data_IF_229202973779
#
_entry.id   IF_229202973779
#
_cell.length_a   1.000
_cell.length_b   1.000
_cell.length_c   1.000
_cell.angle_alpha   90.00
_cell.angle_beta   90.00
_cell.angle_gamma   90.00
#
_symmetry.space_group_name_H-M   'P 1'
#
loop_
_entity.id
_entity.type
_entity.pdbx_description
1 polymer ?
#
# COMPACT_ATOMS: atom_id res chain seq x y z
N UNK A 1 -24.07 22.44 -7.71
CA UNK A 1 -22.68 22.09 -6.70
C UNK A 1 -22.62 20.81 -7.23
N UNK A 2 -21.61 20.78 -7.52
CA UNK A 2 -21.04 19.51 -8.01
C UNK A 2 -20.07 18.74 -7.19
N UNK A 3 -20.53 17.32 -6.55
CA UNK A 3 -18.92 16.64 -6.01
C UNK A 3 -18.14 16.04 -6.52
N UNK A 4 -16.32 16.42 -6.00
CA UNK A 4 -15.84 15.69 -6.54
C UNK A 4 -16.04 14.50 -6.82
N UNK A 5 -15.16 13.50 -7.59
CA UNK A 5 -14.81 12.19 -7.91
C UNK A 5 -13.70 11.98 -7.90
N UNK A 6 -13.77 10.74 -7.49
CA UNK A 6 -12.41 9.63 -7.68
C UNK A 6 -12.01 8.54 -7.11
N UNK A 7 -11.39 7.68 -7.59
CA UNK A 7 -10.96 5.87 -7.13
C UNK A 7 -10.69 5.94 -5.64
N UNK A 8 -10.03 7.09 -5.45
CA UNK A 8 -9.94 7.35 -4.16
C UNK A 8 -10.44 8.15 -3.17
N UNK A 9 -10.78 7.70 -1.65
CA UNK A 9 -11.78 8.51 -0.89
C UNK A 9 -10.34 8.97 0.37
N UNK A 10 -11.12 10.42 0.53
CA UNK A 10 -10.30 11.34 1.74
C UNK A 10 -10.84 10.27 2.97
N UNK A 11 -9.38 10.35 3.90
CA UNK A 11 -9.12 9.70 5.24
C UNK A 11 -10.64 9.85 5.96
N UNK A 12 -11.06 11.07 5.92
CA UNK A 12 -12.31 11.89 6.69
C UNK A 12 -13.41 12.94 5.81
N UNK A 13 -14.34 12.61 6.22
CA UNK A 13 -15.24 13.23 5.56
C UNK A 13 -15.61 14.50 6.19
N UNK A 14 -15.18 14.79 7.16
CA UNK A 14 -14.93 16.21 8.32
C UNK A 14 -13.96 17.02 8.08
N UNK A 15 -14.04 17.71 6.94
CA UNK A 15 -12.97 18.66 6.63
C UNK A 15 -12.79 20.12 7.25
N UNK A 16 -11.70 20.54 7.86
CA UNK A 16 -11.82 21.72 8.60
C UNK A 16 -10.92 22.39 8.17
N UNK A 17 -10.18 22.12 6.87
CA UNK A 17 -9.55 22.88 6.30
C UNK A 17 -8.83 23.20 4.85
N UNK A 18 -8.81 23.99 4.19
CA UNK A 18 -8.56 23.69 2.87
C UNK A 18 -7.72 24.75 1.98
N UNK A 19 -6.66 24.24 1.63
CA UNK A 19 -5.61 24.87 0.58
C UNK A 19 -5.10 24.60 -0.42
N UNK A 20 -4.89 25.39 -1.74
CA UNK A 20 -3.75 25.08 -2.47
C UNK A 20 -2.57 25.26 -2.88
N UNK A 21 -1.75 24.06 -3.05
CA UNK A 21 -0.20 24.47 -3.18
C UNK A 21 -0.03 25.39 -4.42
N UNK A 22 1.11 25.54 -4.61
CA UNK A 22 1.63 26.08 -5.99
C UNK A 22 1.41 25.23 -7.42
N UNK A 23 1.46 24.06 -7.18
CA UNK A 23 1.48 22.83 -8.00
C UNK A 23 -0.14 22.22 -8.48
N UNK A 24 -1.43 23.30 -7.96
CA UNK A 24 -2.37 23.13 -8.10
C UNK A 24 -3.00 21.91 -7.01
N UNK A 25 -2.48 21.19 -6.51
CA UNK A 25 -2.92 19.86 -5.50
C UNK A 25 -3.70 21.18 -4.20
N UNK A 26 -5.23 20.19 -4.13
CA UNK A 26 -5.75 20.45 -3.07
C UNK A 26 -5.21 20.25 -1.56
N UNK A 27 -5.33 20.89 -0.38
CA UNK A 27 -4.74 20.27 0.51
C UNK A 27 -6.24 20.36 1.58
N UNK A 28 -6.11 19.58 2.15
CA UNK A 28 -7.34 18.74 3.32
C UNK A 28 -7.29 18.21 5.02
N UNK A 29 -7.25 19.45 5.56
CA UNK A 29 -7.28 19.15 6.99
C UNK A 29 -8.22 18.80 7.38
N UNK A 30 -8.71 17.23 8.82
CA UNK A 30 -9.30 17.06 9.01
C UNK A 30 -9.27 16.34 10.57
N UNK A 31 -9.80 15.80 11.09
CA UNK A 31 -9.50 15.03 12.53
C UNK A 31 -8.59 13.93 12.07
N UNK A 32 -7.58 13.95 11.10
CA UNK A 32 -7.37 12.30 10.94
C UNK A 32 -5.61 12.88 10.27
N UNK A 33 -5.77 14.21 10.14
CA UNK A 33 -4.69 14.45 9.56
C UNK A 33 -4.90 15.70 8.79
N UNK A 34 -3.93 15.38 7.39
CA UNK A 34 -3.87 16.55 5.94
C UNK A 34 -4.11 14.93 5.19
N UNK A 35 -4.56 15.50 3.84
CA UNK A 35 -5.06 14.79 2.71
C UNK A 35 -4.48 15.92 1.51
N UNK A 36 -3.26 15.22 0.55
CA UNK A 36 -3.27 16.01 -0.28
C UNK A 36 -3.71 15.12 -1.38
N UNK A 37 -4.65 16.01 -2.29
CA UNK A 37 -5.38 15.79 -3.21
C UNK A 37 -4.80 16.30 -4.66
N UNK A 38 -4.43 15.68 -5.25
CA UNK A 38 -4.22 15.29 -7.01
C UNK A 38 -5.28 15.85 -7.63
N UNK A 39 -5.71 16.75 -8.50
CA UNK A 39 -6.71 17.03 -9.38
C UNK A 39 -6.52 16.99 -10.65
N UNK A 40 -7.17 16.74 -11.49
CA UNK A 40 -7.26 16.74 -12.71
C UNK A 40 -7.12 18.21 -13.19
N UNK A 41 -7.34 18.52 -14.84
CA UNK A 41 -7.73 19.39 -15.39
C UNK A 41 -9.01 19.46 -14.97
N UNK A 42 -10.45 18.59 -15.16
CA UNK A 42 -11.71 18.20 -14.97
C UNK A 42 -12.07 18.30 -13.46
N UNK A 43 -11.28 18.55 -12.64
CA UNK A 43 -11.52 18.26 -11.38
C UNK A 43 -11.85 17.25 -11.04
N UNK A 44 -11.46 15.89 -11.24
CA UNK A 44 -11.45 14.82 -10.88
C UNK A 44 -10.06 14.01 -10.10
N UNK A 45 -10.47 13.68 -8.76
CA UNK A 45 -9.53 13.17 -7.66
C UNK A 45 -8.70 12.10 -8.77
N UNK A 46 -7.56 12.22 -8.68
CA UNK A 46 -6.73 11.57 -9.44
C UNK A 46 -5.56 10.81 -8.50
N UNK A 47 -5.03 11.16 -7.37
CA UNK A 47 -4.70 10.65 -6.45
C UNK A 47 -5.01 11.22 -5.13
N UNK A 48 -4.87 10.80 -3.94
CA UNK A 48 -4.96 11.47 -2.26
C UNK A 48 -3.90 10.16 -1.69
N UNK A 49 -3.09 11.48 -1.02
CA UNK A 49 -1.45 11.44 0.06
C UNK A 49 -2.34 11.60 0.74
N UNK A 50 -2.64 10.94 2.31
CA UNK A 50 -2.63 11.45 3.30
C UNK A 50 -0.99 11.52 4.16
N UNK A 51 -1.23 12.45 5.00
CA UNK A 51 0.01 12.39 6.08
C UNK A 51 -0.85 12.83 7.42
N UNK A 52 -0.26 11.45 8.18
CA UNK A 52 -0.30 11.26 9.51
C UNK A 52 0.48 11.61 10.49
N UNK A 53 0.11 10.79 11.74
CA UNK A 53 1.08 11.06 12.84
C UNK A 53 3.09 9.83 12.30
N UNK A 54 2.48 8.86 11.73
CA UNK A 54 3.81 8.45 11.50
C UNK A 54 4.58 9.13 10.02
N UNK A 55 3.63 10.48 9.54
CA UNK A 55 4.57 11.16 8.76
C UNK A 55 4.92 12.31 8.85
N UNK A 56 4.91 12.32 10.42
CA UNK A 56 5.33 13.39 11.16
C UNK A 56 4.38 14.51 11.76
N UNK A 57 3.23 14.51 11.20
CA UNK A 57 2.32 15.40 11.36
C UNK A 57 1.59 14.90 12.98
N UNK A 58 2.32 16.23 13.67
CA UNK A 58 1.99 15.91 15.06
C UNK A 58 0.91 16.76 15.62
N UNK A 59 -0.01 16.32 16.27
CA UNK A 59 -1.45 17.03 16.58
C UNK A 59 -2.46 16.43 15.43
N UNK A 60 -2.33 15.00 15.17
CA UNK A 60 -3.51 14.46 13.94
C UNK A 60 -4.56 15.40 13.19
N UNK A 61 -4.87 15.89 14.76
CA UNK A 61 -6.25 16.52 14.60
C UNK A 61 -6.22 18.26 14.29
N UNK A 62 -6.28 18.94 12.96
CA UNK A 62 -6.37 20.24 12.39
C UNK A 62 -7.16 21.09 13.17
N UNK A 63 -6.74 22.08 13.61
CA UNK A 63 -7.71 23.35 13.88
C UNK A 63 -8.53 23.97 12.66
N UNK A 64 -9.33 24.28 12.64
CA UNK A 64 -10.70 25.00 12.28
C UNK A 64 -10.27 25.92 11.15
N UNK A 65 -9.96 26.25 10.03
CA UNK A 65 -9.23 27.06 9.64
C UNK A 65 -8.25 27.70 9.44
N UNK A 66 -6.99 26.85 10.50
CA UNK A 66 -6.12 27.20 10.70
C UNK A 66 -4.85 26.60 9.56
N UNK A 67 -5.18 27.30 8.70
CA UNK A 67 -4.18 26.74 7.14
C UNK A 67 -3.96 28.08 6.62
N UNK A 68 -2.28 28.39 6.82
CA UNK A 68 -1.81 29.70 5.63
C UNK A 68 -1.02 29.36 4.43
N UNK A 69 -0.37 30.06 3.67
CA UNK A 69 0.99 29.31 2.67
C UNK A 69 1.51 30.49 3.18
N UNK A 70 2.89 30.73 2.96
CA UNK A 70 3.87 31.73 2.81
C UNK A 70 4.42 31.98 1.80
N UNK A 71 5.42 33.23 1.53
CA UNK A 71 5.90 33.62 0.35
C UNK A 71 6.79 32.82 -0.33
N UNK A 72 7.15 32.00 0.41
CA UNK A 72 8.05 30.62 -0.25
C UNK A 72 7.33 29.66 -0.40
N UNK A 73 6.04 29.51 -0.53
CA UNK A 73 5.27 28.62 -1.38
C UNK A 73 5.42 27.39 -0.13
N UNK A 74 5.79 27.58 1.12
CA UNK A 74 5.86 26.47 2.08
C UNK A 74 3.95 26.67 2.64
N UNK A 75 3.15 25.37 3.34
CA UNK A 75 1.83 25.58 3.96
C UNK A 75 2.15 25.05 5.24
N UNK A 76 1.58 25.61 6.12
CA UNK A 76 1.51 25.79 7.49
C UNK A 76 0.02 25.54 7.68
N UNK A 77 -0.08 24.22 8.89
CA UNK A 77 -0.99 23.98 9.21
C UNK A 77 -0.74 23.90 10.80
N UNK A 78 -2.27 24.83 11.13
CA UNK A 78 -2.20 24.93 12.49
C UNK A 78 -2.91 23.33 13.21
N UNK A 79 -2.46 22.53 14.45
CA UNK A 79 -3.08 21.24 14.98
C UNK A 79 -3.08 21.56 16.39
N UNK A 80 -3.70 20.71 17.09
CA UNK A 80 -4.04 20.72 18.42
C UNK A 80 -2.29 20.70 19.33
N UNK A 81 -1.40 20.58 18.56
CA UNK A 81 -0.03 20.25 19.14
C UNK A 81 0.69 21.29 18.89
N UNK A 82 0.23 22.55 17.93
CA UNK A 82 1.06 23.68 17.13
C UNK A 82 0.96 23.48 15.76
N UNK A 83 2.13 24.42 14.93
CA UNK A 83 2.55 24.35 13.86
C UNK A 83 3.22 23.69 13.21
N UNK A 84 2.38 22.73 12.32
CA UNK A 84 3.08 21.83 10.54
C UNK A 84 3.30 22.64 9.90
N UNK A 85 4.90 22.53 9.35
CA UNK A 85 5.12 23.69 8.09
C UNK A 85 5.32 21.88 7.32
N UNK A 86 4.88 22.39 6.01
CA UNK A 86 4.86 21.40 4.74
C UNK A 86 5.74 22.14 3.74
N UNK A 87 7.22 21.47 3.27
CA UNK A 87 8.26 22.21 2.67
C UNK A 87 7.65 21.20 1.42
N UNK A 88 7.28 22.27 0.05
CA UNK A 88 7.48 21.41 -1.14
C UNK A 88 8.70 20.70 -1.60
N UNK A 89 9.00 19.51 -1.53
CA UNK A 89 9.80 18.80 -2.03
C UNK A 89 9.66 18.50 -3.88
N UNK A 90 10.61 19.16 -4.88
CA UNK A 90 10.85 18.97 -6.08
C UNK A 90 10.50 17.41 -6.90
N UNK A 91 11.12 16.22 -5.43
CA UNK A 91 10.81 14.85 -5.66
C UNK A 91 9.38 14.53 -6.66
N UNK A 92 9.91 14.40 -7.78
CA UNK A 92 9.06 13.76 -8.54
C UNK A 92 9.28 12.36 -8.85
N UNK A 93 9.65 11.45 -7.61
CA UNK A 93 9.40 10.68 -6.93
C UNK A 93 8.55 9.64 -8.15
N UNK A 94 9.35 8.90 -9.85
CA UNK A 94 8.75 8.46 -10.45
C UNK A 94 7.89 6.79 -9.51
N UNK A 95 6.51 7.38 -9.58
CA UNK A 95 6.41 6.11 -9.14
C UNK A 95 6.36 4.83 -9.54
N UNK A 96 7.58 3.85 -8.95
CA UNK A 96 7.72 2.76 -9.63
C UNK A 96 7.01 1.69 -8.60
N UNK A 97 6.54 0.71 -9.90
CA UNK A 97 6.37 -0.62 -9.20
C UNK A 97 6.79 -1.17 -8.18
N UNK A 98 6.02 -1.73 -6.97
CA UNK A 98 6.68 -2.18 -5.90
C UNK A 98 7.68 -3.44 -6.98
N UNK A 99 8.39 -3.98 -5.61
CA UNK A 99 8.70 -5.65 -5.92
C UNK A 99 8.41 -6.29 -4.73
N UNK A 100 7.24 -7.58 -5.05
CA UNK A 100 7.11 -8.36 -3.80
C UNK A 100 8.27 -9.72 -3.73
N UNK A 101 8.38 -10.45 -2.64
CA UNK A 101 9.30 -11.19 -2.47
C UNK A 101 8.60 -12.55 -1.60
N UNK A 102 8.80 -13.53 -1.61
CA UNK A 102 8.60 -14.54 -0.92
C UNK A 102 9.63 -14.46 0.55
N UNK A 103 8.82 -14.57 1.85
CA UNK A 103 10.05 -14.28 3.22
C UNK A 103 9.54 -15.53 3.84
N UNK A 104 8.86 -16.50 3.50
CA UNK A 104 8.66 -17.84 4.32
C UNK A 104 8.08 -18.83 4.21
N UNK A 105 8.13 -20.24 3.91
CA UNK A 105 7.05 -21.03 3.16
C UNK A 105 7.03 -22.03 4.42
N UNK A 106 5.79 -22.23 5.19
CA UNK A 106 5.49 -23.03 6.73
C UNK A 106 4.70 -24.66 5.58
N UNK A 107 5.19 -25.40 6.52
CA UNK A 107 3.90 -26.89 6.72
C UNK A 107 3.90 -26.87 7.72
N UNK A 108 2.16 -27.28 8.07
CA UNK A 108 1.45 -27.59 9.37
C UNK A 108 2.30 -26.56 10.57
N UNK A 109 2.49 -25.48 10.12
CA UNK A 109 3.09 -23.95 10.80
C UNK A 109 4.63 -24.35 11.15
N UNK A 110 5.49 -25.26 10.53
CA UNK A 110 7.23 -24.88 10.83
C UNK A 110 7.33 -24.47 9.74
N UNK A 111 8.44 -23.63 9.98
CA UNK A 111 9.08 -22.86 8.50
C UNK A 111 10.05 -23.87 7.92
N UNK A 112 10.28 -23.93 6.67
CA UNK A 112 10.84 -25.23 5.99
C UNK A 112 12.35 -23.98 5.43
N UNK A 113 12.92 -24.02 6.39
CA UNK A 113 14.55 -23.11 6.55
C UNK A 113 15.45 -23.55 5.75
N UNK A 114 15.61 -24.61 5.11
CA UNK A 114 16.04 -25.45 4.21
C UNK A 114 15.87 -24.51 2.94
N UNK A 115 15.28 -24.22 2.79
CA UNK A 115 14.46 -23.21 1.19
C UNK A 115 15.00 -21.72 0.82
N UNK A 116 16.12 -21.67 -0.16
CA UNK A 116 16.32 -20.53 -0.10
C UNK A 116 15.54 -19.82 -1.28
N UNK A 117 14.37 -18.98 -0.61
CA UNK A 117 13.18 -18.59 -1.33
C UNK A 117 13.61 -18.13 -3.06
N UNK A 118 14.77 -17.01 -3.08
CA UNK A 118 15.06 -16.34 -3.99
C UNK A 118 14.94 -17.34 -5.19
N UNK A 119 15.79 -18.61 -4.88
CA UNK A 119 16.13 -19.74 -6.24
C UNK A 119 14.76 -20.73 -6.60
N UNK A 120 14.12 -20.45 -5.97
CA UNK A 120 12.74 -21.00 -5.84
C UNK A 120 11.85 -20.29 -6.92
N UNK A 121 11.27 -18.74 -6.15
CA UNK A 121 10.73 -17.77 -6.78
C UNK A 121 11.01 -17.43 -8.00
N UNK A 122 9.55 -17.53 -9.10
CA UNK A 122 9.76 -17.47 -10.56
C UNK A 122 10.55 -18.95 -11.34
N UNK A 123 11.08 -19.92 -10.87
CA UNK A 123 11.55 -20.57 -11.40
C UNK A 123 10.69 -22.04 -11.68
N UNK A 124 11.38 -22.56 -12.29
CA UNK A 124 10.72 -24.33 -12.86
C UNK A 124 10.86 -25.44 -11.74
N UNK A 125 11.41 -24.91 -10.27
CA UNK A 125 12.04 -25.98 -9.41
C UNK A 125 10.35 -26.18 -8.85
N UNK A 126 10.46 -27.07 -8.10
CA UNK A 126 8.81 -27.88 -7.38
C UNK A 126 8.87 -28.18 -6.28
N UNK A 127 8.66 -27.87 -4.79
CA UNK A 127 8.81 -27.99 -4.01
C UNK A 127 8.26 -29.31 -3.61
N UNK A 128 8.44 -30.77 -3.43
CA UNK A 128 7.73 -31.91 -3.24
C UNK A 128 7.36 -32.03 -1.65
N UNK A 129 6.60 -32.40 -1.64
CA UNK A 129 5.15 -32.50 -0.82
C UNK A 129 5.21 -34.01 -0.23
N UNK A 130 5.24 -34.36 0.65
CA UNK A 130 4.44 -36.50 0.76
C UNK A 130 2.68 -35.93 0.99
N UNK A 131 2.22 -36.84 0.81
CA UNK A 131 0.74 -37.17 0.55
C UNK A 131 0.29 -36.24 2.34
N UNK A 132 0.94 -36.35 3.29
CA UNK A 132 -0.07 -35.87 4.57
C UNK A 132 -0.11 -34.55 4.88
N UNK A 133 0.94 -34.00 3.87
CA UNK A 133 1.54 -32.68 3.82
C UNK A 133 0.72 -31.67 3.05
N UNK A 134 -0.74 -31.43 3.79
CA UNK A 134 -1.75 -31.11 2.83
C UNK A 134 -2.28 -29.09 3.34
N UNK A 135 -1.24 -28.75 4.36
CA UNK A 135 -1.67 -27.13 4.82
C UNK A 135 0.06 -26.86 4.49
N UNK A 136 -0.71 -25.62 3.47
CA UNK A 136 1.30 -24.56 3.66
C UNK A 136 0.51 -23.34 3.94
N UNK A 137 1.65 -22.58 4.42
CA UNK A 137 1.50 -20.81 4.58
C UNK A 137 2.88 -20.36 4.28
N UNK A 138 1.75 -19.45 2.85
CA UNK A 138 3.11 -18.46 2.48
C UNK A 138 3.22 -16.85 3.37
N UNK A 139 4.02 -16.37 3.18
CA UNK A 139 4.60 -15.19 3.71
C UNK A 139 5.74 -14.67 2.72
N UNK A 140 4.89 -13.42 2.46
CA UNK A 140 5.40 -12.65 1.74
C UNK A 140 5.47 -11.00 1.84
N UNK A 141 6.40 -10.26 1.30
CA UNK A 141 6.82 -9.33 1.57
C UNK A 141 7.04 -8.33 0.38
N UNK A 142 6.75 -7.28 0.63
CA UNK A 142 7.26 -5.69 -0.55
C UNK A 142 7.63 -4.45 0.47
N UNK A 143 8.96 -4.40 -0.21
CA UNK A 143 9.66 -3.28 0.35
C UNK A 143 9.04 -1.71 -0.11
N UNK A 144 8.52 -0.88 0.44
CA UNK A 144 8.42 0.20 0.66
C UNK A 144 8.36 0.77 1.50
N UNK A 145 9.70 2.01 1.74
CA UNK A 145 9.87 2.61 2.27
C UNK A 145 9.61 3.97 2.87
N UNK A 146 8.64 4.30 1.84
CA UNK A 146 8.04 5.45 1.70
C UNK A 146 6.73 5.19 2.63
N UNK A 147 5.39 3.92 1.72
CA UNK A 147 4.58 4.05 2.19
C UNK A 147 3.92 1.86 2.46
N UNK A 148 5.07 1.97 3.66
CA UNK A 148 5.05 0.45 4.21
C UNK A 148 3.60 -0.09 4.75
N UNK A 149 3.01 1.25 5.14
CA UNK A 149 1.53 0.44 5.83
C UNK A 149 0.29 0.68 4.74
N UNK A 150 0.80 0.94 3.47
CA UNK A 150 -0.49 1.13 1.93
C UNK A 150 -0.09 0.10 1.23
N UNK A 151 1.18 -0.96 1.07
CA UNK A 151 0.83 -2.05 0.70
C UNK A 151 -0.20 -2.69 0.78
N UNK A 152 -0.80 -3.32 -0.31
CA UNK A 152 -2.01 -4.25 -0.59
C UNK A 152 -1.33 -5.62 -1.43
N UNK A 153 -1.62 -6.53 -0.94
CA UNK A 153 -1.43 -7.96 -1.71
C UNK A 153 -2.87 -8.67 -2.14
N UNK A 154 -2.44 -9.23 -3.30
CA UNK A 154 -3.68 -9.99 -3.97
C UNK A 154 -3.11 -11.37 -4.16
N UNK A 155 -3.45 -12.69 -3.99
CA UNK A 155 -3.57 -14.12 -3.88
C UNK A 155 -4.25 -14.85 -5.04
N UNK A 156 -3.38 -15.87 -5.72
CA UNK A 156 -4.12 -17.05 -6.34
C UNK A 156 -3.43 -18.28 -6.03
N UNK A 157 -4.44 -19.47 -5.76
CA UNK A 157 -3.85 -20.77 -6.13
C UNK A 157 -4.13 -20.62 -7.83
N UNK A 158 -3.36 -21.68 -8.43
CA UNK A 158 -3.18 -22.05 -9.67
C UNK A 158 -3.85 -20.69 -10.43
N UNK A 159 -4.98 -21.48 -11.62
CA UNK A 159 -5.76 -20.32 -12.69
C UNK A 159 -6.78 -20.04 -11.87
N UNK A 160 -6.64 -20.25 -10.54
CA UNK A 160 -8.59 -19.45 -10.42
C UNK A 160 -7.92 -18.01 -10.09
N UNK A 161 -8.86 -16.84 -9.91
CA UNK A 161 -9.70 -15.69 -9.91
C UNK A 161 -8.88 -15.21 -8.73
N UNK A 162 -7.78 -13.91 -9.15
CA UNK A 162 -7.35 -13.60 -7.90
C UNK A 162 -8.14 -13.18 -6.44
N UNK A 163 -7.36 -13.16 -5.38
CA UNK A 163 -8.21 -12.72 -4.33
C UNK A 163 -8.53 -11.08 -4.15
N UNK A 164 -9.64 -10.60 -3.59
CA UNK A 164 -9.54 -8.99 -3.55
C UNK A 164 -7.83 -8.47 -3.16
N UNK A 165 -7.90 -7.59 -2.93
CA UNK A 165 -6.52 -6.71 -2.26
C UNK A 165 -6.87 -6.25 -0.98
N UNK A 166 -5.93 -6.95 -0.14
CA UNK A 166 -5.61 -6.90 1.65
C UNK A 166 -4.23 -6.68 1.93
N UNK A 167 -4.44 -6.62 3.52
CA UNK A 167 -2.92 -5.77 3.86
C UNK A 167 -2.30 -7.08 4.33
N UNK A 168 -2.88 -7.92 4.48
CA UNK A 168 -2.35 -9.14 4.96
C UNK A 168 -1.26 -9.63 3.99
N UNK A 169 -0.28 -10.16 5.03
CA UNK A 169 1.04 -10.44 4.32
C UNK A 169 1.42 -11.68 4.12
N UNK A 170 0.21 -12.94 4.43
CA UNK A 170 0.49 -14.22 4.82
C UNK A 170 -0.71 -14.65 4.31
N UNK A 171 -0.28 -16.14 3.62
CA UNK A 171 -2.02 -16.91 2.74
C UNK A 171 -1.54 -18.36 3.53
N UNK A 172 -2.73 -18.77 3.95
CA UNK A 172 -2.61 -20.03 4.42
C UNK A 172 -3.65 -21.16 3.60
N UNK A 173 -3.33 -22.40 2.91
CA UNK A 173 -3.82 -23.16 2.73
C UNK A 173 -4.09 -24.50 3.44
N UNK A 174 -5.35 -25.03 3.14
CA UNK A 174 -5.66 -26.40 4.59
C UNK A 174 -6.21 -27.19 3.54
N UNK A 175 -5.82 -28.22 3.63
CA UNK A 175 -6.72 -29.41 2.62
C UNK A 175 -6.25 -29.32 1.13
N UNK A 176 -5.10 -28.87 0.93
CA UNK A 176 -4.89 -28.99 -0.22
C UNK A 176 -5.02 -30.18 -1.37
N UNK A 177 -5.55 -30.16 -2.46
CA UNK A 177 -5.48 -31.55 -3.10
C UNK A 177 -4.35 -31.72 -4.00
N UNK A 178 -4.24 -33.48 -3.89
CA UNK A 178 -3.07 -33.74 -4.55
C UNK A 178 -2.76 -33.21 -5.85
N UNK A 179 -1.48 -32.95 -5.92
CA UNK A 179 -0.98 -32.49 -7.64
C UNK A 179 0.06 -31.77 -7.50
N UNK A 180 0.17 -31.19 -8.41
CA UNK A 180 0.81 -29.91 -9.14
C UNK A 180 -0.05 -28.64 -9.03
N UNK A 181 0.65 -27.62 -7.81
CA UNK A 181 -0.09 -26.23 -7.61
C UNK A 181 1.24 -25.28 -7.74
N UNK A 182 0.29 -23.45 -8.10
CA UNK A 182 1.06 -22.61 -8.23
C UNK A 182 0.48 -21.83 -7.27
N UNK A 183 1.64 -21.38 -6.51
CA UNK A 183 0.61 -20.03 -5.66
C UNK A 183 1.51 -18.98 -6.01
N UNK A 184 0.80 -17.74 -6.83
CA UNK A 184 1.21 -16.51 -7.51
C UNK A 184 0.64 -15.24 -6.38
N UNK A 185 1.35 -14.24 -5.95
CA UNK A 185 1.51 -13.32 -5.55
C UNK A 185 2.02 -11.76 -6.18
N UNK A 186 0.71 -11.04 -6.06
CA UNK A 186 1.12 -9.73 -6.16
C UNK A 186 0.76 -8.72 -5.50
N UNK A 187 1.78 -7.43 -5.35
CA UNK A 187 1.50 -6.61 -4.65
C UNK A 187 1.50 -5.15 -5.25
N UNK A 188 0.58 -4.21 -4.17
CA UNK A 188 0.49 -2.84 -4.87
C UNK A 188 0.62 -1.28 -3.94
N UNK A 189 1.82 -0.93 -4.30
CA UNK A 189 1.82 0.38 -3.50
C UNK A 189 0.96 1.51 -3.47
N UNK A 190 0.55 2.36 -2.47
CA UNK A 190 0.14 3.20 -2.19
C UNK A 190 -0.33 4.07 -3.62
N UNK A 191 0.19 4.57 -4.36
CA UNK A 191 0.04 4.94 -5.84
C UNK A 191 -0.78 3.87 -6.76
N UNK A 192 -1.49 3.08 -6.17
CA UNK A 192 -1.85 1.79 -6.45
C UNK A 192 -1.24 1.21 -8.46
N UNK A 193 0.10 1.05 -8.05
CA UNK A 193 0.96 0.39 -9.12
C UNK A 193 1.20 -0.62 -8.42
N UNK A 194 0.84 -1.86 -9.26
CA UNK A 194 0.87 -2.95 -9.31
C UNK A 194 2.29 -3.72 -9.12
N UNK A 195 3.04 -4.49 -8.56
CA UNK A 195 4.32 -5.47 -8.67
C UNK A 195 3.72 -6.52 -10.14
N UNK A 196 4.80 -6.68 -10.78
CA UNK A 196 4.57 -7.92 -11.37
C UNK A 196 4.11 -9.22 -10.86
N UNK A 197 3.73 -10.36 -10.82
CA UNK A 197 3.52 -11.20 -9.96
C UNK A 197 4.36 -12.05 -10.02
N UNK A 198 4.67 -12.67 -8.50
CA UNK A 198 5.65 -13.74 -8.32
C UNK A 198 5.33 -15.42 -8.01
N UNK A 199 5.80 -15.96 -8.65
CA UNK A 199 5.26 -17.60 -8.24
C UNK A 199 5.93 -18.37 -7.35
N UNK A 200 5.93 -19.37 -7.24
CA UNK A 200 5.98 -20.63 -6.40
C UNK A 200 5.24 -21.90 -6.21
N UNK A 201 6.11 -22.95 -6.87
CA UNK A 201 5.47 -24.35 -7.45
C UNK A 201 5.76 -25.16 -6.48
N UNK A 202 5.24 -25.67 -5.70
CA UNK A 202 4.60 -27.61 -5.35
C UNK A 202 3.91 -28.36 -5.90
N UNK A 203 4.37 -29.60 -5.58
CA UNK A 203 3.46 -30.63 -5.36
C UNK A 203 3.46 -31.59 -4.03
#
# INVERSE_FOLDING_TARGET
FQQLKGSKRLSSNNIYQLIFDDQGNLWAGSERGVDKIELSATNEIVDIYHFGRNDGFLGIETCLNAVDKDEDGNLWFGAIYGLTKHIPSESKKTAAAPKVYFTGVEERYKSIDSLILKDWTNTTKVLQLTPDQTQLGFSFRTVDVDHPNEVAYRTRLDDNEWSPWVKENKQNFAGLAYGAHTFSVQSRNYRWQESEPIVFRFF
#
